data_IF_254528557071
#
_entry.id   IF_254528557071
#
_cell.length_a   1.000
_cell.length_b   1.000
_cell.length_c   1.000
_cell.angle_alpha   90.00
_cell.angle_beta   90.00
_cell.angle_gamma   90.00
#
_symmetry.space_group_name_H-M   'P 1'
#
loop_
_entity.id
_entity.type
_entity.pdbx_description
1 polymer ?
#
# COMPACT_ATOMS: atom_id res chain seq x y z
N UNK A 1 -38.85 -35.07 24.99
CA UNK A 1 -37.90 -34.91 24.03
C UNK A 1 -37.96 -32.82 23.95
N UNK A 2 -36.32 -32.81 25.22
CA UNK A 2 -36.09 -31.36 24.35
C UNK A 2 -35.09 -30.94 23.57
N UNK A 3 -35.65 -29.92 22.50
CA UNK A 3 -35.18 -29.93 21.56
C UNK A 3 -34.06 -28.58 22.29
N UNK A 4 -32.89 -28.86 22.30
CA UNK A 4 -32.17 -27.63 22.85
C UNK A 4 -31.63 -27.19 21.46
N UNK A 5 -32.41 -25.42 21.45
CA UNK A 5 -31.77 -24.63 20.48
C UNK A 5 -29.97 -24.12 20.95
N UNK A 6 -29.48 -24.63 19.61
CA UNK A 6 -28.30 -23.83 19.87
C UNK A 6 -28.22 -22.32 19.02
N UNK A 7 -28.11 -21.16 20.44
CA UNK A 7 -28.27 -20.11 19.60
C UNK A 7 -26.50 -20.00 18.92
N UNK A 8 -26.36 -19.59 17.92
CA UNK A 8 -24.59 -18.96 17.27
C UNK A 8 -25.11 -17.60 17.60
N UNK A 9 -24.21 -17.04 18.18
CA UNK A 9 -24.10 -15.51 18.25
C UNK A 9 -22.65 -15.17 16.93
N UNK A 10 -23.51 -14.68 16.52
CA UNK A 10 -22.88 -13.97 15.19
C UNK A 10 -22.02 -12.94 15.48
N UNK A 11 -20.67 -12.93 16.20
CA UNK A 11 -19.51 -11.59 16.58
C UNK A 11 -19.38 -11.05 15.52
N UNK A 12 -20.45 -10.17 15.08
CA UNK A 12 -19.90 -9.12 14.06
C UNK A 12 -18.31 -8.33 14.86
N UNK A 13 -17.26 -8.33 14.28
CA UNK A 13 -16.25 -7.84 14.68
C UNK A 13 -16.50 -6.62 13.85
N UNK A 14 -16.66 -5.45 14.38
CA UNK A 14 -16.52 -4.24 13.04
C UNK A 14 -14.97 -4.21 13.18
N UNK A 15 -14.83 -3.81 11.93
CA UNK A 15 -13.53 -3.79 11.93
C UNK A 15 -13.24 -1.96 11.82
N UNK A 16 -12.32 -1.76 12.98
CA UNK A 16 -12.11 -0.43 13.19
C UNK A 16 -11.05 0.18 11.81
N UNK A 17 -11.66 1.35 11.45
CA UNK A 17 -10.77 2.31 10.67
C UNK A 17 -9.64 2.32 11.51
N UNK A 18 -8.56 2.33 10.41
CA UNK A 18 -7.21 2.27 10.44
C UNK A 18 -7.07 3.88 11.11
N UNK A 19 -6.94 3.93 12.70
CA UNK A 19 -6.32 5.28 12.88
C UNK A 19 -5.29 5.49 12.75
N UNK A 20 -4.62 6.86 13.09
CA UNK A 20 -3.21 7.63 13.03
C UNK A 20 -2.64 6.90 13.89
N UNK A 21 -1.30 6.93 13.48
CA UNK A 21 -0.09 6.52 14.52
C UNK A 21 0.17 7.56 14.81
N UNK A 22 1.56 7.70 15.74
CA UNK A 22 2.66 8.67 16.17
C UNK A 22 2.36 9.90 17.06
N UNK A 23 2.29 10.09 18.03
CA UNK A 23 2.02 11.66 18.86
C UNK A 23 1.66 12.90 18.02
N UNK A 24 0.91 13.52 19.03
CA UNK A 24 0.07 14.46 18.57
C UNK A 24 -1.26 14.89 17.45
N UNK A 25 -1.89 15.91 17.13
CA UNK A 25 -2.95 16.15 16.73
C UNK A 25 -3.14 15.52 15.23
N UNK A 26 -3.83 14.94 15.00
CA UNK A 26 -3.83 14.11 13.70
C UNK A 26 -5.11 14.65 12.89
N UNK A 27 -5.57 15.76 11.77
CA UNK A 27 -6.29 15.88 10.91
C UNK A 27 -6.79 15.09 10.04
N UNK A 28 -7.61 14.34 9.51
CA UNK A 28 -8.15 13.54 8.74
C UNK A 28 -8.05 14.32 7.40
N UNK A 29 -7.85 14.07 5.93
CA UNK A 29 -8.05 14.68 5.14
C UNK A 29 -9.10 13.17 3.85
N UNK A 30 -9.22 13.98 2.65
CA UNK A 30 -9.98 12.93 2.14
C UNK A 30 -9.54 13.31 0.21
N UNK A 31 -8.25 12.92 -0.04
CA UNK A 31 -7.61 13.21 -1.24
C UNK A 31 -8.12 12.20 -2.66
N UNK A 32 -8.79 12.61 -3.16
CA UNK A 32 -9.24 12.13 -4.50
C UNK A 32 -8.46 11.52 -4.86
N UNK A 33 -8.56 10.54 -6.32
CA UNK A 33 -7.59 9.81 -6.90
C UNK A 33 -7.41 9.66 -8.74
N UNK A 34 -6.36 9.43 -9.17
CA UNK A 34 -6.58 8.90 -10.25
C UNK A 34 -6.28 7.58 -10.09
N UNK A 35 -6.85 7.10 -11.16
CA UNK A 35 -7.00 5.07 -11.35
C UNK A 35 -5.73 5.17 -12.22
N UNK A 36 -4.67 4.65 -12.26
CA UNK A 36 -3.62 4.30 -13.43
C UNK A 36 -3.39 2.79 -13.29
N UNK A 37 -3.80 2.04 -14.95
CA UNK A 37 -3.60 0.55 -15.37
C UNK A 37 -2.60 0.59 -16.50
N UNK A 38 -1.20 -0.33 -17.10
CA UNK A 38 -0.75 -0.64 -17.95
C UNK A 38 -0.75 -2.36 -17.67
N UNK A 39 -0.56 -2.33 -18.80
CA UNK A 39 -0.26 -3.87 -19.23
C UNK A 39 -1.48 -5.31 -18.52
N UNK A 40 -2.40 -4.67 -19.16
CA UNK A 40 -3.47 -5.80 -18.31
C UNK A 40 -3.85 -5.44 -16.39
N UNK A 41 -2.91 -4.46 -16.08
CA UNK A 41 -3.45 -4.27 -14.74
C UNK A 41 -5.20 -3.62 -14.81
N UNK A 42 -5.75 -4.30 -13.62
CA UNK A 42 -7.03 -3.95 -13.34
C UNK A 42 -6.99 -3.29 -11.98
N UNK A 43 -7.77 -2.19 -11.59
CA UNK A 43 -8.59 -1.71 -10.49
C UNK A 43 -10.54 -1.96 -10.45
N UNK A 44 -10.58 -2.73 -9.59
CA UNK A 44 -12.04 -3.02 -9.24
C UNK A 44 -12.63 -2.40 -7.93
N UNK A 45 -13.24 -1.28 -7.69
CA UNK A 45 -13.36 -1.17 -6.01
C UNK A 45 -12.26 -1.26 -5.14
N UNK A 46 -11.77 -1.66 -3.78
CA UNK A 46 -10.40 -1.92 -2.95
C UNK A 46 -10.08 -2.83 -3.90
N UNK A 47 -10.18 -3.40 -5.17
CA UNK A 47 -9.63 -4.63 -5.53
C UNK A 47 -8.23 -4.17 -6.55
N UNK A 48 -6.88 -4.80 -6.60
CA UNK A 48 -6.22 -4.45 -7.42
C UNK A 48 -5.22 -5.77 -7.79
N UNK A 49 -5.60 -6.04 -9.45
CA UNK A 49 -4.90 -6.90 -9.75
C UNK A 49 -3.86 -6.82 -11.19
N UNK A 50 -2.72 -7.90 -11.06
CA UNK A 50 -2.16 -7.59 -12.32
C UNK A 50 -1.94 -9.11 -13.10
N UNK A 51 -1.60 -9.09 -14.49
CA UNK A 51 -1.81 -10.61 -14.84
C UNK A 51 -0.61 -11.10 -14.79
N UNK A 52 -0.05 -12.45 -14.88
CA UNK A 52 1.15 -13.20 -15.15
C UNK A 52 1.79 -12.67 -16.37
N UNK A 53 1.41 -12.17 -17.42
CA UNK A 53 2.06 -11.71 -18.21
C UNK A 53 1.10 -10.35 -18.66
N UNK A 54 2.17 -9.19 -19.38
CA UNK A 54 1.95 -8.25 -19.48
C UNK A 54 0.91 -8.97 -21.13
N UNK A 55 -0.28 -8.05 -20.88
CA UNK A 55 -1.41 -7.91 -21.87
C UNK A 55 -2.24 -6.65 -22.02
N UNK A 56 -2.70 -6.28 -23.19
CA UNK A 56 -3.64 -5.21 -23.44
C UNK A 56 -2.56 -3.91 -23.87
N UNK A 57 -2.83 -2.70 -23.35
CA UNK A 57 -2.42 -1.51 -23.73
C UNK A 57 -0.99 -1.57 -22.94
N UNK A 58 -0.15 -1.19 -23.88
CA UNK A 58 1.56 -0.52 -22.87
C UNK A 58 1.71 0.70 -23.39
N UNK A 59 0.87 1.70 -23.72
CA UNK A 59 0.71 3.15 -23.74
C UNK A 59 0.04 3.83 -23.36
N UNK A 60 0.61 4.88 -22.89
CA UNK A 60 -0.05 6.26 -21.97
C UNK A 60 0.76 6.49 -20.95
N UNK A 61 0.45 7.72 -20.29
CA UNK A 61 0.98 8.05 -19.28
C UNK A 61 1.16 7.36 -18.15
N UNK A 62 0.43 5.92 -17.83
CA UNK A 62 0.63 5.07 -16.57
C UNK A 62 1.69 4.05 -16.81
N UNK A 63 1.95 4.21 -18.24
CA UNK A 63 3.06 2.80 -18.88
C UNK A 63 4.03 3.26 -19.38
N UNK A 64 4.37 4.34 -19.65
CA UNK A 64 5.59 5.53 -19.38
C UNK A 64 6.77 4.31 -19.27
N UNK A 65 7.02 3.88 -18.26
CA UNK A 65 8.35 2.52 -17.30
C UNK A 65 8.15 1.33 -18.27
N UNK A 66 7.42 0.67 -18.64
CA UNK A 66 6.92 -0.68 -19.41
C UNK A 66 6.48 -1.14 -18.17
N UNK A 67 6.62 -0.94 -17.28
CA UNK A 67 5.84 -1.85 -15.96
C UNK A 67 4.32 -2.16 -15.86
N UNK A 68 3.75 -3.48 -15.58
CA UNK A 68 2.37 -3.92 -15.43
C UNK A 68 1.86 -3.22 -14.17
N UNK A 69 0.92 -2.26 -14.33
CA UNK A 69 -0.01 -1.84 -13.31
C UNK A 69 -1.49 -1.23 -12.83
N UNK A 70 -1.83 -1.55 -11.50
CA UNK A 70 -2.46 -1.77 -11.28
C UNK A 70 -2.93 -0.41 -9.92
N UNK A 71 -2.73 0.86 -10.19
CA UNK A 71 -2.63 1.96 -8.85
C UNK A 71 -3.70 2.68 -8.82
N UNK A 72 -4.41 3.62 -7.72
CA UNK A 72 -4.26 4.69 -7.34
C UNK A 72 -3.34 5.69 -7.13
N UNK A 73 -3.60 6.84 -7.49
CA UNK A 73 -2.65 8.14 -7.34
C UNK A 73 -3.29 8.86 -6.74
N UNK A 74 -3.23 9.21 -5.79
CA UNK A 74 -4.34 10.24 -4.48
C UNK A 74 -3.24 11.22 -4.55
N UNK A 75 -4.46 12.23 -5.03
CA UNK A 75 -4.32 14.34 -4.76
C UNK A 75 -3.97 14.94 -4.12
N UNK A 76 -3.06 14.18 -2.97
CA UNK A 76 -2.49 14.25 -1.38
C UNK A 76 -1.77 15.21 -1.21
N UNK A 77 -0.68 15.96 -2.85
CA UNK A 77 0.32 16.71 -3.02
C UNK A 77 0.83 17.33 -1.47
N UNK A 78 2.16 17.47 -1.04
CA UNK A 78 2.24 17.87 0.02
C UNK A 78 3.64 18.07 -0.33
N UNK A 79 4.87 19.53 0.50
CA UNK A 79 6.40 19.10 0.08
C UNK A 79 6.65 19.79 2.11
N UNK A 80 5.81 19.64 3.03
CA UNK A 80 6.21 20.16 4.18
C UNK A 80 5.49 19.57 5.51
N UNK A 81 5.43 19.67 6.08
CA UNK A 81 4.95 19.41 7.52
C UNK A 81 4.48 17.52 7.65
N UNK A 82 3.63 17.03 8.70
CA UNK A 82 3.87 15.92 8.89
C UNK A 82 2.23 15.19 7.80
N UNK A 83 2.19 14.33 7.22
CA UNK A 83 1.85 13.63 5.88
C UNK A 83 1.67 12.24 6.91
N UNK A 84 0.66 11.36 6.70
CA UNK A 84 0.22 10.03 7.30
C UNK A 84 -0.45 9.46 6.59
N UNK A 85 -0.31 7.94 5.42
CA UNK A 85 -0.85 6.96 4.80
C UNK A 85 -1.24 6.09 5.98
N UNK A 86 -2.37 5.46 5.87
CA UNK A 86 -3.10 4.15 6.68
C UNK A 86 -3.88 3.07 5.72
N UNK A 87 -3.76 1.88 6.10
CA UNK A 87 -4.39 0.70 5.34
C UNK A 87 -4.68 0.04 5.30
N UNK A 88 -5.46 -1.26 5.27
CA UNK A 88 -5.14 -2.40 5.63
C UNK A 88 -4.80 -3.21 3.98
N UNK A 89 -4.13 -3.37 4.24
CA UNK A 89 -3.42 -4.28 2.92
C UNK A 89 -4.04 -6.00 3.39
N UNK A 90 -4.76 -6.70 2.29
CA UNK A 90 -4.76 -7.83 1.99
C UNK A 90 -4.39 -8.45 0.98
N UNK A 91 -3.33 -9.84 0.95
CA UNK A 91 -3.41 -10.24 -0.47
C UNK A 91 -4.20 -11.68 -0.40
N UNK A 92 -4.59 -11.40 -1.55
CA UNK A 92 -6.04 -12.68 -2.03
C UNK A 92 -5.36 -13.43 -2.68
N UNK A 93 -4.02 -13.59 -3.55
CA UNK A 93 -3.69 -14.47 -4.51
C UNK A 93 -2.42 -13.74 -4.90
N UNK A 94 -1.51 -14.80 -5.12
CA UNK A 94 0.09 -14.37 -5.15
C UNK A 94 0.50 -15.59 -6.09
N UNK A 95 0.54 -15.47 -7.29
CA UNK A 95 1.14 -16.47 -8.38
C UNK A 95 2.43 -15.80 -8.78
N UNK A 96 3.15 -14.64 -8.76
CA UNK A 96 4.93 -14.03 -8.86
C UNK A 96 5.45 -14.48 -8.28
N UNK A 97 6.81 -13.67 -7.81
CA UNK A 97 7.28 -13.96 -6.82
C UNK A 97 7.83 -12.67 -5.64
N UNK A 98 7.58 -11.30 -6.30
CA UNK A 98 7.42 -9.95 -5.19
C UNK A 98 6.12 -8.76 -6.17
N UNK A 99 6.13 -8.02 -5.71
CA UNK A 99 5.08 -6.99 -6.46
C UNK A 99 5.22 -5.92 -5.51
N UNK A 100 5.00 -4.42 -5.81
CA UNK A 100 5.22 -3.15 -5.04
C UNK A 100 3.81 -2.83 -4.40
N UNK A 101 3.53 -2.70 -3.35
CA UNK A 101 1.90 -2.57 -2.92
C UNK A 101 1.48 -1.01 -2.64
N UNK A 102 2.49 -0.24 -2.64
CA UNK A 102 2.25 1.06 -1.70
C UNK A 102 3.65 1.78 -2.23
N UNK A 103 3.36 3.00 -2.69
CA UNK A 103 5.13 4.24 -2.92
C UNK A 103 4.22 5.48 -2.53
N UNK A 104 5.33 6.11 -2.32
CA UNK A 104 5.03 7.83 -1.85
C UNK A 104 6.61 8.16 -3.22
N UNK A 105 6.16 9.35 -3.80
CA UNK A 105 6.68 9.67 -5.08
C UNK A 105 7.18 11.03 -4.32
N UNK A 106 8.54 11.53 -5.09
CA UNK A 106 8.95 12.65 -4.73
C UNK A 106 8.86 13.61 -6.09
N UNK A 107 7.75 14.09 -6.69
CA UNK A 107 7.89 14.86 -7.95
C UNK A 107 7.81 14.03 -9.09
N UNK A 108 8.67 15.00 -9.48
CA UNK A 108 9.25 13.93 -11.21
C UNK A 108 10.51 13.12 -10.76
N UNK A 109 11.14 12.97 -9.23
CA UNK A 109 12.40 12.28 -9.17
C UNK A 109 12.16 10.73 -9.17
N UNK A 110 10.73 10.47 -9.19
CA UNK A 110 10.20 9.22 -8.86
C UNK A 110 9.87 8.52 -7.29
N UNK A 111 10.09 7.39 -7.25
CA UNK A 111 9.75 7.15 -6.04
C UNK A 111 11.05 6.86 -4.82
N UNK A 112 10.51 7.65 -3.96
CA UNK A 112 11.67 7.25 -2.59
C UNK A 112 11.44 6.36 -1.98
N UNK A 113 10.22 5.45 -1.71
CA UNK A 113 10.14 4.68 -1.06
C UNK A 113 8.54 4.19 -1.44
N UNK A 114 9.08 2.78 -1.76
CA UNK A 114 8.53 1.37 -2.56
C UNK A 114 8.25 0.80 -1.47
N UNK A 115 6.88 0.12 -0.84
CA UNK A 115 6.67 -0.90 -0.54
C UNK A 115 6.51 -1.86 -0.91
N UNK A 116 7.48 -3.32 -0.91
CA UNK A 116 6.79 -4.55 -1.47
C UNK A 116 6.60 -5.82 -0.72
N UNK A 117 6.11 -6.77 -1.35
CA UNK A 117 5.75 -7.85 -0.63
C UNK A 117 5.96 -8.70 -1.33
N UNK A 118 6.94 -10.05 -0.66
CA UNK A 118 7.36 -11.43 -1.55
C UNK A 118 6.52 -12.17 -1.02
N UNK A 119 6.49 -13.13 -2.17
CA UNK A 119 5.66 -14.52 -2.08
C UNK A 119 5.61 -15.05 -0.62
N UNK A 120 6.52 -15.30 0.06
CA UNK A 120 6.42 -15.34 1.67
C UNK A 120 6.04 -14.87 2.52
N UNK A 121 5.33 -13.78 1.98
CA UNK A 121 4.59 -12.73 2.97
C UNK A 121 4.97 -11.54 3.89
N UNK A 122 6.82 -11.47 3.80
CA UNK A 122 7.72 -10.36 3.82
C UNK A 122 7.90 -8.90 3.25
N UNK A 123 6.94 -8.12 3.93
CA UNK A 123 7.18 -6.92 3.82
C UNK A 123 8.52 -6.24 3.54
N UNK A 124 8.89 -5.40 2.63
CA UNK A 124 10.12 -4.90 2.13
C UNK A 124 9.79 -3.48 1.79
N UNK A 125 11.60 -3.02 1.90
CA UNK A 125 11.75 -1.47 1.11
C UNK A 125 12.19 -1.94 -0.07
N UNK A 126 11.82 -1.40 -1.32
CA UNK A 126 12.58 -1.49 -2.65
C UNK A 126 13.63 -1.04 -2.56
N UNK A 127 13.43 0.61 -2.76
CA UNK A 127 14.28 1.76 -2.50
C UNK A 127 15.08 1.32 -2.07
N UNK A 128 15.17 0.74 -0.39
CA UNK A 128 15.82 0.39 0.39
C UNK A 128 17.03 -0.71 0.29
N UNK A 129 17.07 -0.63 -0.99
CA UNK A 129 18.06 -2.27 -1.27
C UNK A 129 17.57 -3.46 -0.92
N UNK A 130 16.02 -3.59 -0.70
CA UNK A 130 15.03 -4.86 -0.82
C UNK A 130 15.31 -5.19 0.91
N UNK A 131 15.77 -4.50 1.84
CA UNK A 131 15.61 -4.99 3.54
C UNK A 131 13.89 -4.89 4.19
N UNK A 132 14.03 -5.77 4.46
CA UNK A 132 12.66 -6.26 4.90
C UNK A 132 12.48 -5.52 6.41
N UNK A 133 11.23 -5.63 6.33
CA UNK A 133 10.28 -4.51 7.09
C UNK A 133 9.53 -5.04 8.33
N UNK A 134 8.95 -6.53 7.94
CA UNK A 134 8.26 -7.28 8.77
C UNK A 134 8.03 -8.54 7.78
N UNK A 135 8.91 -9.74 8.90
CA UNK A 135 8.62 -11.17 8.24
C UNK A 135 7.29 -11.64 8.19
N UNK A 136 6.90 -12.25 7.27
CA UNK A 136 5.85 -13.35 7.27
C UNK A 136 3.80 -12.56 7.58
N UNK A 137 4.49 -11.78 7.79
CA UNK A 137 2.62 -10.98 7.77
C UNK A 137 2.06 -10.61 6.72
N UNK A 138 2.34 -10.49 5.62
CA UNK A 138 1.63 -10.16 4.37
C UNK A 138 1.13 -11.46 3.77
N UNK A 139 1.15 -12.62 3.92
CA UNK A 139 0.92 -14.24 3.29
C UNK A 139 -0.41 -14.19 2.30
N UNK A 140 -0.78 -15.00 1.62
CA UNK A 140 -2.63 -14.87 1.12
C UNK A 140 -2.88 -15.02 2.12
N UNK A 141 -4.21 -14.31 2.05
CA UNK A 141 -5.44 -14.86 2.88
C UNK A 141 -5.27 -13.48 4.09
N UNK A 142 -3.88 -13.67 4.83
CA UNK A 142 -3.89 -12.14 6.03
C UNK A 142 -4.06 -10.60 5.43
N UNK A 143 -4.62 -10.23 6.35
CA UNK A 143 -4.89 -8.83 6.43
C UNK A 143 -3.72 -7.99 7.41
N UNK A 144 -2.99 -7.31 6.80
CA UNK A 144 -1.72 -6.40 7.55
C UNK A 144 -2.19 -5.21 7.37
N UNK A 145 -2.32 -4.69 8.91
CA UNK A 145 -1.89 -2.65 8.74
C UNK A 145 -1.07 -2.15 8.12
N UNK A 146 -0.94 -1.10 7.53
CA UNK A 146 0.41 -0.49 6.99
C UNK A 146 0.05 1.06 7.21
N UNK A 147 0.79 1.66 7.97
CA UNK A 147 0.85 3.19 8.16
C UNK A 147 2.09 3.15 7.58
N UNK A 148 2.30 4.72 7.01
CA UNK A 148 3.70 5.45 6.80
C UNK A 148 3.26 6.70 7.51
N UNK A 149 4.05 7.54 8.00
CA UNK A 149 4.37 8.46 8.90
C UNK A 149 5.66 9.37 7.84
N UNK A 150 5.74 10.56 7.23
CA UNK A 150 6.76 11.12 6.42
C UNK A 150 6.30 12.58 7.09
N UNK A 151 7.50 13.31 7.87
CA UNK A 151 7.86 14.42 8.33
C UNK A 151 8.60 14.70 7.39
N UNK A 152 7.79 15.64 6.40
CA UNK A 152 9.05 16.48 5.55
C UNK A 152 9.38 17.28 5.66
N UNK A 153 9.14 18.11 6.75
CA UNK A 153 10.08 19.40 7.45
C UNK A 153 11.24 18.59 8.16
N UNK A 154 11.30 17.20 8.70
CA UNK A 154 12.32 16.67 9.18
C UNK A 154 13.10 15.52 8.66
N UNK A 155 12.66 15.45 7.52
CA UNK A 155 12.85 14.36 5.89
C UNK A 155 12.70 13.24 6.94
N UNK A 156 12.13 12.67 7.38
CA UNK A 156 12.16 11.84 8.33
C UNK A 156 10.76 10.36 8.07
N UNK A 157 11.10 9.45 7.20
CA UNK A 157 9.66 8.52 6.55
C UNK A 157 9.74 7.54 7.85
N UNK A 158 8.69 6.93 8.22
CA UNK A 158 8.37 5.71 9.17
C UNK A 158 6.98 4.84 9.20
N UNK A 159 7.67 3.74 9.04
CA UNK A 159 6.88 2.62 8.33
C UNK A 159 6.20 2.03 9.21
N UNK A 160 5.33 1.79 9.63
CA UNK A 160 4.70 1.13 10.76
C UNK A 160 3.83 0.03 10.28
N UNK A 161 3.68 -1.56 10.92
CA UNK A 161 3.21 -2.41 10.54
C UNK A 161 2.59 -3.01 11.54
N UNK A 162 1.30 -3.47 11.69
CA UNK A 162 0.25 -3.69 12.96
C UNK A 162 0.35 -2.72 14.06
N UNK A 163 0.47 -1.79 13.64
CA UNK A 163 0.88 -0.47 14.47
C UNK A 163 2.03 -0.33 15.22
N UNK A 164 3.14 -0.78 14.75
CA UNK A 164 4.41 -0.89 15.68
C UNK A 164 5.51 -0.84 14.54
N UNK A 165 6.51 0.58 14.69
CA UNK A 165 7.00 1.10 13.77
C UNK A 165 8.23 0.11 13.58
N UNK A 166 8.09 -0.21 12.66
CA UNK A 166 9.10 -1.38 12.21
C UNK A 166 10.24 -0.69 11.50
N UNK A 167 10.54 0.31 10.61
CA UNK A 167 10.94 0.40 9.55
C UNK A 167 11.42 2.31 9.84
N UNK A 168 12.48 2.81 9.30
CA UNK A 168 12.86 4.45 9.34
C UNK A 168 14.20 4.68 8.73
N UNK A 169 13.45 5.58 8.00
CA UNK A 169 15.04 6.01 6.96
C UNK A 169 14.74 7.51 6.91
N UNK A 170 15.59 8.11 6.18
CA UNK A 170 15.63 9.64 5.70
C UNK A 170 14.87 9.71 4.63
N UNK A 171 14.44 10.96 3.80
CA UNK A 171 13.55 11.30 3.27
C UNK A 171 14.12 12.15 2.88
N UNK A 172 13.93 12.52 1.28
CA UNK A 172 14.68 13.87 0.37
C UNK A 172 13.80 15.24 0.84
N UNK A 173 14.12 16.15 0.37
CA UNK A 173 13.46 17.38 0.13
C UNK A 173 13.06 16.80 -1.45
N UNK A 174 11.65 17.61 -1.62
CA UNK A 174 10.69 17.53 -2.71
C UNK A 174 9.11 18.11 -2.64
N UNK A 175 8.63 17.56 -3.25
CA UNK A 175 7.14 17.50 -3.47
C UNK A 175 6.15 16.14 -3.27
N UNK A 176 5.57 15.68 -3.10
CA UNK A 176 5.32 14.43 -2.27
C UNK A 176 4.03 13.92 -3.01
N UNK A 177 3.51 12.22 -2.84
CA UNK A 177 2.53 12.37 -2.44
C UNK A 177 2.13 10.98 -3.01
N UNK A 178 1.13 9.91 -2.73
CA UNK A 178 0.89 8.29 -2.60
C UNK A 178 0.68 7.73 -3.47
N UNK A 179 1.09 6.49 -3.94
CA UNK A 179 0.33 5.37 -4.74
C UNK A 179 -0.05 4.21 -3.94
N UNK A 180 -0.97 3.85 -4.15
CA UNK A 180 -1.80 2.19 -3.51
C UNK A 180 -1.89 1.34 -4.72
N UNK A 181 -1.60 -0.16 -4.93
CA UNK A 181 -2.20 -1.29 -5.59
C UNK A 181 -1.20 -2.30 -6.07
N UNK A 182 -0.94 -2.41 -7.15
CA UNK A 182 -0.15 -3.44 -7.64
C UNK A 182 0.83 -2.45 -8.60
N UNK A 183 1.98 -2.79 -8.70
CA UNK A 183 3.40 -2.55 -9.73
C UNK A 183 4.38 -3.64 -9.75
N UNK A 184 4.95 -3.98 -10.95
CA UNK A 184 5.84 -4.77 -10.73
C UNK A 184 7.62 -3.80 -10.69
N UNK A 185 8.12 -4.49 -9.94
CA UNK A 185 9.22 -3.81 -10.47
C UNK A 185 10.42 -4.52 -11.44
N UNK A 186 11.50 -4.32 -11.67
CA UNK A 186 11.97 -4.44 -12.52
C UNK A 186 12.36 -6.51 -12.49
N UNK A 187 12.04 -6.99 -11.56
CA UNK A 187 12.79 -8.41 -11.34
C UNK A 187 11.28 -9.11 -10.52
N UNK A 188 10.15 -8.17 -10.78
CA UNK A 188 8.85 -8.78 -9.63
C UNK A 188 7.99 -9.20 -10.89
N UNK A 189 7.29 -10.19 -10.23
CA UNK A 189 6.33 -10.58 -11.21
C UNK A 189 4.84 -11.02 -11.25
N UNK A 190 3.52 -10.86 -11.75
CA UNK A 190 2.39 -11.30 -11.80
C UNK A 190 2.29 -12.78 -11.46
N UNK A 191 0.79 -13.58 -11.73
CA UNK A 191 -0.25 -12.35 -11.44
C UNK A 191 -0.13 -12.26 -9.39
N UNK A 192 -0.71 -11.34 -9.60
CA UNK A 192 -1.34 -11.07 -7.79
C UNK A 192 -2.78 -10.24 -7.99
N UNK A 193 -3.44 -10.29 -7.07
CA UNK A 193 -4.78 -9.80 -6.49
C UNK A 193 -4.44 -9.76 -5.45
N UNK A 194 -5.05 -8.29 -4.56
CA UNK A 194 -4.63 -7.47 -3.36
C UNK A 194 -5.79 -6.25 -2.95
N UNK A 195 -6.41 -6.84 -1.99
CA UNK A 195 -7.38 -5.51 -1.83
C UNK A 195 -6.62 -4.52 -0.33
N UNK A 196 -6.80 -3.27 -0.72
CA UNK A 196 -6.85 -2.09 0.08
C UNK A 196 -7.88 -1.60 0.62
N UNK A 197 -8.17 -1.77 2.11
CA UNK A 197 -9.26 -1.24 2.71
C UNK A 197 -9.36 -0.60 4.00
N UNK A 198 -10.11 0.40 4.53
CA UNK A 198 -10.12 1.23 5.61
C UNK A 198 -8.61 2.25 5.52
N UNK A 199 -8.49 2.30 4.07
CA UNK A 199 -7.81 3.72 3.67
C UNK A 199 -8.08 5.19 4.20
N UNK A 200 -6.70 5.73 4.58
CA UNK A 200 -6.83 6.75 5.19
C UNK A 200 -5.48 7.96 5.11
N UNK A 201 -6.04 9.23 5.13
CA UNK A 201 -4.97 10.34 5.39
C UNK A 201 -4.93 11.30 6.21
N UNK A 202 -3.58 11.94 6.95
CA UNK A 202 -4.13 12.60 8.14
C UNK A 202 -2.83 13.45 7.33
N UNK A 203 -3.23 14.80 7.99
CA UNK A 203 -1.69 15.75 8.64
C UNK A 203 -1.88 16.50 9.69
N UNK A 204 -0.35 17.12 9.97
CA UNK A 204 -0.11 17.15 11.57
C UNK A 204 0.73 18.87 10.93
#
# INVERSE_FOLDING_TARGET
MLSKLVVLALSATSALAVSPLGGGTWRSTNPSFNVQTCEGGHVSGSEFSIPAKPSGSSSGGACSNGHTRAERRYTNDYSSGKHQFGGELRINSFGGDRVSVKQTFNGDDGPFFILGVKKNGDLYSVEGGGKTIASGVARVGATVTVNTVHDASAKKYQVYVNGELKFTQSAPGGSFYDKIGTYTTDSGAGPIDVTWSNVGFWTQ
#
